data_IF_792477672834
#
_entry.id   IF_792477672834
#
_cell.length_a   1.000
_cell.length_b   1.000
_cell.length_c   1.000
_cell.angle_alpha   90.00
_cell.angle_beta   90.00
_cell.angle_gamma   90.00
#
_symmetry.space_group_name_H-M   'P 1'
#
loop_
_entity.id
_entity.type
_entity.pdbx_description
1 polymer ?
#
# COMPACT_ATOMS: atom_id res chain seq x y z
N UNK A 1 -5.53 -4.27 23.63
CA UNK A 1 -6.11 -4.74 21.66
C UNK A 1 -4.41 -5.15 21.10
N UNK A 2 -3.89 -5.91 21.45
CA UNK A 2 -2.80 -6.12 20.79
C UNK A 2 -2.71 -7.16 19.30
N UNK A 3 -3.43 -8.03 19.35
CA UNK A 3 -3.93 -9.17 18.10
C UNK A 3 -3.82 -8.59 16.88
N UNK A 4 -4.42 -7.53 16.59
CA UNK A 4 -5.02 -7.08 15.37
C UNK A 4 -3.81 -6.66 14.85
N UNK A 5 -3.35 -5.53 15.32
CA UNK A 5 -1.42 -4.77 14.69
C UNK A 5 -0.54 -6.01 14.50
N UNK A 6 -0.76 -7.21 15.46
CA UNK A 6 0.63 -7.96 15.59
C UNK A 6 0.09 -8.75 13.60
N UNK A 7 -1.12 -9.09 13.66
CA UNK A 7 -1.59 -9.55 12.12
C UNK A 7 -1.44 -8.75 11.15
N UNK A 8 -1.77 -7.74 11.42
CA UNK A 8 -1.46 -6.83 10.14
C UNK A 8 0.11 -6.72 9.69
N UNK A 9 1.08 -6.74 10.76
CA UNK A 9 2.32 -6.63 10.60
C UNK A 9 3.07 -7.80 9.49
N UNK A 10 2.38 -8.79 10.53
CA UNK A 10 2.87 -10.29 9.49
C UNK A 10 1.95 -10.06 8.35
N UNK A 11 1.03 -9.71 8.07
CA UNK A 11 0.69 -9.35 6.57
C UNK A 11 1.07 -8.49 5.77
N UNK A 12 1.37 -7.43 6.23
CA UNK A 12 2.11 -6.64 5.56
C UNK A 12 3.77 -7.00 5.24
N UNK A 13 4.41 -8.05 5.92
CA UNK A 13 5.86 -8.71 5.91
C UNK A 13 5.23 -9.69 4.81
N UNK A 14 4.09 -10.53 4.52
CA UNK A 14 4.10 -11.65 3.60
C UNK A 14 3.98 -10.81 1.89
N UNK A 15 3.00 -10.17 2.26
CA UNK A 15 2.40 -9.36 0.94
C UNK A 15 3.51 -8.54 0.13
N UNK A 16 4.88 -7.96 1.30
CA UNK A 16 6.32 -7.44 0.92
C UNK A 16 6.69 -8.56 0.53
N UNK A 17 7.22 -9.79 0.95
CA UNK A 17 7.70 -10.25 0.27
C UNK A 17 7.14 -11.41 -0.90
N UNK A 18 5.62 -10.69 -1.58
CA UNK A 18 4.88 -11.64 -2.44
C UNK A 18 5.04 -10.18 -3.92
N UNK A 19 5.03 -8.87 -3.18
CA UNK A 19 5.16 -7.82 -4.43
C UNK A 19 7.03 -7.69 -4.89
N UNK A 20 7.82 -9.08 -3.83
CA UNK A 20 8.92 -8.96 -5.12
C UNK A 20 9.04 -10.47 -5.97
N UNK A 21 8.13 -11.66 -5.01
CA UNK A 21 8.34 -12.39 -6.02
C UNK A 21 7.43 -12.63 -7.03
N UNK A 22 6.12 -11.26 -7.59
CA UNK A 22 5.31 -11.08 -8.39
C UNK A 22 5.26 -9.78 -8.74
N UNK A 23 6.38 -8.77 -8.92
CA UNK A 23 6.31 -7.81 -9.59
C UNK A 23 5.07 -7.47 -9.71
N UNK A 24 4.47 -8.08 -11.04
CA UNK A 24 3.63 -7.63 -12.10
C UNK A 24 2.10 -7.78 -11.55
N UNK A 25 2.15 -8.27 -10.06
CA UNK A 25 0.66 -8.53 -9.50
C UNK A 25 0.36 -7.57 -9.13
N UNK A 26 -0.84 -7.11 -9.59
CA UNK A 26 -1.39 -5.85 -9.21
C UNK A 26 -2.43 -6.24 -8.14
N UNK A 27 -2.56 -7.08 -7.63
CA UNK A 27 -3.54 -7.40 -5.99
C UNK A 27 -3.10 -7.76 -4.95
N UNK A 28 -1.57 -8.22 -5.26
CA UNK A 28 -0.42 -8.19 -4.24
C UNK A 28 -0.44 -6.55 -3.96
N UNK A 29 -0.23 -5.68 -4.72
CA UNK A 29 0.30 -4.13 -4.26
C UNK A 29 -0.61 -3.87 -3.83
N UNK A 30 -1.70 -4.13 -4.48
CA UNK A 30 -3.34 -2.96 -3.60
C UNK A 30 -3.78 -3.99 -2.01
N UNK A 31 -3.01 -4.90 -1.77
CA UNK A 31 -3.19 -5.70 -0.46
C UNK A 31 -2.15 -5.01 0.28
N UNK A 32 -1.07 -5.15 0.02
CA UNK A 32 -0.11 -4.56 0.41
C UNK A 32 -0.54 -3.08 1.30
N UNK A 33 -0.91 -2.25 0.03
CA UNK A 33 -1.44 -0.92 0.89
C UNK A 33 -2.73 -0.73 1.33
N UNK A 34 -3.17 -1.65 1.19
CA UNK A 34 -4.78 -1.44 2.23
C UNK A 34 -4.25 -1.99 3.46
N UNK A 35 -3.32 -3.05 3.74
CA UNK A 35 -2.81 -3.33 4.82
C UNK A 35 -1.86 -2.28 5.61
N UNK A 36 -1.20 -1.80 4.86
CA UNK A 36 -0.69 -0.29 4.93
C UNK A 36 -1.70 0.54 5.93
N UNK A 37 -2.66 0.99 4.65
CA UNK A 37 -3.59 2.06 5.33
C UNK A 37 -4.30 1.33 6.88
N UNK A 38 -4.87 0.20 6.97
CA UNK A 38 -5.46 -0.13 8.61
C UNK A 38 -4.34 0.11 9.26
N UNK A 39 -3.08 -0.14 9.19
CA UNK A 39 -2.32 0.27 10.13
C UNK A 39 -1.80 1.87 10.75
N UNK A 40 -2.34 2.31 9.73
CA UNK A 40 -1.99 4.10 9.87
C UNK A 40 -0.91 4.47 9.23
N UNK A 41 0.05 3.70 9.06
CA UNK A 41 0.91 3.57 7.67
C UNK A 41 0.64 4.38 6.20
N UNK A 42 0.31 5.53 6.36
CA UNK A 42 -0.15 6.27 4.79
C UNK A 42 0.90 5.93 4.09
N UNK A 43 2.39 6.34 4.20
CA UNK A 43 3.59 6.60 3.88
C UNK A 43 4.27 4.95 3.18
N UNK A 44 4.05 4.16 3.83
CA UNK A 44 3.90 2.50 2.86
C UNK A 44 2.93 2.24 2.59
N UNK A 45 1.69 2.62 2.73
CA UNK A 45 0.55 2.65 1.61
C UNK A 45 0.56 3.23 0.10
N UNK A 46 1.21 4.28 0.43
CA UNK A 46 1.71 5.34 -1.10
C UNK A 46 3.04 4.19 -1.36
N UNK A 47 4.22 3.96 -0.75
CA UNK A 47 5.12 3.31 -1.77
C UNK A 47 4.19 1.95 -1.99
N UNK A 48 3.70 1.35 -1.90
CA UNK A 48 3.33 0.32 -2.21
C UNK A 48 2.31 0.53 -3.71
N UNK A 49 1.48 1.70 -3.39
CA UNK A 49 0.55 2.04 -4.60
C UNK A 49 1.95 2.29 -5.56
N UNK A 50 2.61 3.21 -5.60
CA UNK A 50 4.11 3.66 -6.58
C UNK A 50 4.30 2.39 -7.41
N UNK A 51 4.84 1.32 -6.31
CA UNK A 51 5.13 0.32 -6.51
C UNK A 51 4.49 -0.83 -7.87
N UNK A 52 3.10 -0.60 -7.16
CA UNK A 52 1.92 -1.21 -8.28
C UNK A 52 2.14 -0.44 -9.39
N UNK A 53 2.12 0.93 -9.80
CA UNK A 53 2.12 2.02 -10.88
C UNK A 53 3.67 1.46 -11.95
N UNK A 54 4.42 1.53 -10.68
CA UNK A 54 5.50 1.09 -12.08
C UNK A 54 5.78 -0.42 -12.24
N UNK A 55 5.46 -1.28 -11.61
CA UNK A 55 5.50 -2.50 -12.43
C UNK A 55 4.32 -2.99 -13.18
N UNK A 56 3.17 -2.32 -12.94
CA UNK A 56 1.99 -2.85 -13.59
C UNK A 56 1.54 -1.49 -14.30
N UNK A 57 1.81 -0.78 -15.05
CA UNK A 57 1.56 0.08 -15.74
C UNK A 57 0.22 0.26 -16.52
N UNK A 58 -0.88 -1.14 -16.63
CA UNK A 58 -2.19 -0.86 -16.80
C UNK A 58 -3.20 -1.42 -15.41
N UNK A 59 -2.28 -1.31 -14.53
CA UNK A 59 -3.02 -1.65 -13.15
C UNK A 59 -4.40 -0.52 -12.57
N UNK A 60 -4.17 1.18 -13.40
CA UNK A 60 -5.32 1.63 -13.27
C UNK A 60 -5.54 2.54 -14.64
N UNK A 61 -6.38 2.31 -15.22
CA UNK A 61 -6.57 3.09 -16.51
C UNK A 61 -7.76 3.99 -16.01
N UNK A 62 -8.40 4.01 -14.92
CA UNK A 62 -9.14 5.25 -14.69
C UNK A 62 -8.18 6.51 -13.73
N UNK A 63 -7.35 5.93 -13.34
CA UNK A 63 -6.43 7.18 -12.13
C UNK A 63 -7.11 7.09 -11.27
N UNK A 64 -7.53 5.95 -10.92
CA UNK A 64 -8.88 6.07 -9.36
C UNK A 64 -7.39 5.84 -8.36
N UNK A 65 -6.51 5.14 -8.66
CA UNK A 65 -5.10 4.83 -7.85
C UNK A 65 -4.20 6.42 -7.58
N UNK A 66 -4.02 7.45 -8.60
CA UNK A 66 -3.51 8.95 -8.49
C UNK A 66 -3.96 9.20 -7.45
N UNK A 67 -5.68 9.12 -7.39
CA UNK A 67 -6.31 10.26 -6.72
C UNK A 67 -6.29 9.87 -5.13
N UNK A 68 -6.06 8.43 -5.19
CA UNK A 68 -6.14 7.52 -3.74
C UNK A 68 -4.38 8.03 -2.91
N UNK A 69 -3.72 7.71 -3.89
CA UNK A 69 -2.22 8.34 -3.65
C UNK A 69 -2.43 10.05 -2.61
N UNK A 70 -2.85 10.75 -3.98
CA UNK A 70 -2.78 11.94 -3.40
C UNK A 70 -3.44 12.48 -1.80
N UNK A 71 -4.31 11.72 -1.71
CA UNK A 71 -5.28 11.92 -0.45
C UNK A 71 -4.16 11.00 0.41
N UNK A 72 -3.66 10.00 0.09
CA UNK A 72 -2.72 9.43 1.58
C UNK A 72 -1.54 9.74 1.64
N UNK A 73 -1.21 10.85 0.58
CA UNK A 73 0.37 11.79 0.94
C UNK A 73 -0.05 13.03 1.94
N UNK A 74 -0.96 13.58 1.60
CA UNK A 74 -1.63 14.27 2.44
C UNK A 74 -2.03 13.98 3.73
N UNK A 75 -2.95 12.47 4.06
CA UNK A 75 -2.58 11.98 5.53
C UNK A 75 -1.41 11.73 6.21
N UNK A 76 -0.24 11.44 5.07
CA UNK A 76 0.73 10.66 5.58
C UNK A 76 1.58 12.64 5.93
N UNK A 77 1.27 13.61 5.46
CA UNK A 77 1.96 15.00 5.61
C UNK A 77 1.36 15.54 6.90
N UNK A 78 -0.17 15.15 6.87
CA UNK A 78 -1.22 15.66 8.24
C UNK A 78 -0.85 14.92 9.24
N UNK A 79 0.22 14.07 9.74
CA UNK A 79 0.80 13.54 10.91
C UNK A 79 1.71 14.95 11.71
N UNK A 80 1.04 15.53 12.61
CA UNK A 80 1.91 16.56 12.83
C UNK A 80 3.00 15.77 14.09
N UNK A 81 4.43 16.17 14.41
CA UNK A 81 5.12 16.07 15.10
C UNK A 81 4.67 16.22 16.45
#
# INVERSE_FOLDING_TARGET
AYAFAGKLDQAAGALSRATRLAPKDARTWKQLAAVRERQGDAAGALAAYEGLMKHVPNADPTGHLKAKMATLRERGEAAPE
#
